data_IF_864702134233
#
_entry.id   IF_864702134233
#
_cell.length_a   1.000
_cell.length_b   1.000
_cell.length_c   1.000
_cell.angle_alpha   90.00
_cell.angle_beta   90.00
_cell.angle_gamma   90.00
#
_symmetry.space_group_name_H-M   'P 1'
#
loop_
_entity.id
_entity.type
_entity.pdbx_description
1 polymer ?
#
# COMPACT_ATOMS: atom_id res chain seq x y z
N UNK A 1 8.31 -16.77 -7.14
CA UNK A 1 9.43 -15.95 -6.87
C UNK A 1 10.73 -16.58 -7.20
N UNK A 2 11.50 -16.20 -8.28
CA UNK A 2 12.51 -16.91 -8.94
C UNK A 2 13.62 -16.59 -7.61
N UNK A 3 14.43 -18.18 -7.73
CA UNK A 3 15.82 -18.05 -6.72
C UNK A 3 16.60 -17.61 -7.29
N UNK A 4 17.85 -17.05 -6.58
CA UNK A 4 18.88 -16.86 -7.39
C UNK A 4 19.94 -17.71 -7.39
N UNK A 5 19.69 -18.78 -7.03
CA UNK A 5 20.21 -20.17 -7.56
C UNK A 5 19.99 -20.97 -8.82
N UNK A 6 18.85 -20.68 -8.91
CA UNK A 6 17.90 -21.61 -9.82
C UNK A 6 18.04 -20.63 -11.09
N UNK A 7 17.96 -19.30 -10.74
CA UNK A 7 18.11 -18.44 -12.24
C UNK A 7 19.59 -18.81 -12.89
N UNK A 8 20.63 -18.74 -11.65
CA UNK A 8 22.11 -18.98 -12.75
C UNK A 8 22.38 -20.86 -13.17
N UNK A 9 20.92 -21.65 -12.33
CA UNK A 9 21.15 -22.71 -12.79
C UNK A 9 22.52 -23.74 -12.34
N UNK A 10 22.66 -23.02 -10.95
CA UNK A 10 23.95 -23.63 -10.22
C UNK A 10 23.09 -24.40 -8.96
N UNK A 11 23.70 -25.13 -8.01
CA UNK A 11 22.86 -25.80 -6.81
C UNK A 11 23.20 -24.82 -5.62
N UNK A 12 22.67 -24.84 -5.09
CA UNK A 12 22.72 -24.36 -3.19
C UNK A 12 24.32 -24.78 -2.70
N UNK A 13 24.75 -23.65 -2.32
CA UNK A 13 26.18 -24.14 -1.64
C UNK A 13 27.24 -23.52 -2.97
N UNK A 14 26.69 -23.57 -4.14
CA UNK A 14 27.72 -23.36 -5.35
C UNK A 14 29.05 -22.34 -4.87
N UNK A 15 30.12 -22.80 -5.31
CA UNK A 15 31.54 -22.21 -5.18
C UNK A 15 31.19 -21.19 -6.00
N UNK A 16 32.17 -19.78 -5.99
CA UNK A 16 32.31 -18.60 -6.42
C UNK A 16 32.97 -18.90 -7.75
N UNK A 17 33.62 -19.96 -8.01
CA UNK A 17 34.34 -20.65 -9.55
C UNK A 17 33.10 -20.92 -10.67
N UNK A 18 31.87 -21.46 -10.03
CA UNK A 18 30.80 -22.19 -10.51
C UNK A 18 29.84 -21.17 -10.89
N UNK A 19 29.34 -20.23 -9.94
CA UNK A 19 28.40 -19.21 -9.75
C UNK A 19 29.47 -18.04 -11.35
N UNK A 20 30.67 -17.84 -11.05
CA UNK A 20 31.41 -17.19 -12.44
C UNK A 20 31.21 -17.38 -13.85
N UNK A 21 31.27 -19.25 -13.68
CA UNK A 21 31.07 -19.71 -14.59
C UNK A 21 29.92 -19.93 -15.47
N UNK A 22 28.72 -20.34 -14.56
CA UNK A 22 27.07 -20.07 -15.31
C UNK A 22 27.37 -19.24 -15.76
N UNK A 23 27.30 -17.39 -14.67
CA UNK A 23 26.90 -16.20 -14.90
C UNK A 23 27.63 -16.07 -16.79
N UNK A 24 28.96 -16.00 -16.80
CA UNK A 24 29.88 -15.95 -18.36
C UNK A 24 29.01 -16.83 -19.67
N UNK A 25 28.46 -17.88 -18.79
CA UNK A 25 27.75 -18.57 -19.58
C UNK A 25 26.55 -18.22 -20.20
N UNK A 26 25.55 -17.91 -19.05
CA UNK A 26 24.41 -17.31 -19.39
C UNK A 26 24.62 -15.68 -19.88
N UNK A 27 25.28 -14.81 -19.31
CA UNK A 27 25.72 -13.53 -20.07
C UNK A 27 25.92 -13.71 -21.61
N UNK A 28 26.85 -14.01 -21.69
CA UNK A 28 27.35 -14.86 -23.43
C UNK A 28 25.55 -14.92 -24.27
N UNK A 29 25.23 -15.87 -23.59
CA UNK A 29 23.54 -16.44 -24.55
C UNK A 29 22.34 -15.58 -24.04
N UNK A 30 22.61 -14.23 -23.13
CA UNK A 30 21.21 -13.62 -23.02
C UNK A 30 22.11 -12.24 -22.90
N UNK A 31 22.96 -11.81 -23.93
CA UNK A 31 23.54 -10.37 -23.93
C UNK A 31 22.75 -10.01 -25.11
N UNK A 32 22.15 -8.52 -25.16
CA UNK A 32 21.67 -7.66 -26.00
C UNK A 32 22.04 -7.30 -27.06
N UNK A 33 23.26 -7.59 -26.88
CA UNK A 33 24.29 -7.82 -28.87
C UNK A 33 23.88 -9.15 -29.42
N UNK A 34 23.75 -10.07 -28.85
CA UNK A 34 23.28 -11.67 -29.59
C UNK A 34 21.74 -12.00 -29.65
N UNK A 35 21.26 -11.23 -28.61
CA UNK A 35 20.01 -11.50 -28.42
C UNK A 35 18.83 -10.42 -28.12
N UNK A 36 18.62 -9.17 -28.89
CA UNK A 36 17.73 -8.33 -28.95
C UNK A 36 16.33 -8.23 -28.19
N UNK A 37 16.03 -9.52 -28.06
CA UNK A 37 14.58 -9.73 -27.53
C UNK A 37 14.27 -9.17 -26.13
N UNK A 38 12.98 -8.78 -25.99
CA UNK A 38 12.10 -7.94 -24.48
C UNK A 38 12.83 -9.07 -23.57
N UNK A 39 12.67 -10.18 -24.12
CA UNK A 39 12.59 -11.67 -22.84
C UNK A 39 14.22 -11.62 -22.74
N UNK A 40 15.23 -12.15 -23.39
CA UNK A 40 16.50 -11.79 -23.40
C UNK A 40 17.14 -10.77 -22.53
N UNK A 41 16.80 -9.28 -22.68
CA UNK A 41 16.88 -8.17 -21.60
C UNK A 41 16.71 -8.57 -20.21
N UNK A 42 14.97 -8.75 -19.91
CA UNK A 42 14.79 -9.35 -18.70
C UNK A 42 15.62 -10.40 -18.20
N UNK A 43 15.43 -11.51 -18.58
CA UNK A 43 16.57 -12.53 -18.44
C UNK A 43 18.00 -12.15 -17.99
N UNK A 44 18.55 -11.57 -18.91
CA UNK A 44 20.10 -10.65 -18.60
C UNK A 44 20.15 -10.17 -17.48
N UNK A 45 19.26 -8.91 -17.10
CA UNK A 45 18.71 -8.08 -15.62
C UNK A 45 18.78 -9.05 -14.99
N UNK A 46 18.39 -10.04 -14.71
CA UNK A 46 17.78 -11.51 -13.67
C UNK A 46 19.11 -11.97 -13.23
N UNK A 47 19.66 -12.50 -14.03
CA UNK A 47 20.79 -13.00 -14.22
C UNK A 47 22.33 -12.62 -13.30
N UNK A 48 22.40 -11.26 -13.92
CA UNK A 48 23.20 -10.44 -13.50
C UNK A 48 23.04 -9.86 -12.12
N UNK A 49 21.70 -9.54 -11.80
CA UNK A 49 21.04 -9.54 -9.94
C UNK A 49 21.43 -10.61 -9.22
N UNK A 50 21.29 -11.87 -9.32
CA UNK A 50 21.43 -13.32 -9.08
C UNK A 50 22.80 -13.26 -9.16
N UNK A 51 23.99 -13.25 -9.98
CA UNK A 51 25.32 -12.96 -9.82
C UNK A 51 25.79 -12.17 -9.07
N UNK A 52 25.29 -10.67 -9.20
CA UNK A 52 26.00 -9.73 -8.01
C UNK A 52 25.53 -9.93 -6.58
N UNK A 53 24.41 -10.54 -6.20
CA UNK A 53 23.96 -10.94 -4.77
C UNK A 53 25.06 -12.25 -4.47
N UNK A 54 24.94 -13.11 -5.34
CA UNK A 54 25.33 -14.22 -4.96
C UNK A 54 27.33 -14.45 -4.95
N UNK A 55 28.00 -13.44 -5.68
CA UNK A 55 28.93 -12.76 -5.68
C UNK A 55 29.75 -12.36 -4.85
N UNK A 56 29.06 -11.65 -3.95
CA UNK A 56 29.04 -10.61 -2.54
C UNK A 56 29.29 -11.53 -1.46
N UNK A 57 29.91 -11.51 -0.76
CA UNK A 57 29.40 -12.81 0.40
C UNK A 57 28.62 -11.70 1.72
N UNK A 58 28.64 -10.69 1.91
CA UNK A 58 27.63 -10.16 2.75
C UNK A 58 26.34 -9.91 2.49
N UNK A 59 25.87 -10.20 0.76
CA UNK A 59 24.51 -10.16 0.39
C UNK A 59 24.22 -11.44 0.16
N UNK A 60 25.31 -12.45 -0.18
CA UNK A 60 24.54 -13.82 -0.07
C UNK A 60 24.74 -14.35 1.35
N UNK A 61 25.23 -14.07 2.12
CA UNK A 61 24.69 -14.47 3.55
C UNK A 61 23.61 -13.88 4.07
N UNK A 62 23.37 -12.39 3.74
CA UNK A 62 21.79 -11.81 3.95
C UNK A 62 20.40 -12.87 3.50
N UNK A 63 21.30 -13.30 1.93
CA UNK A 63 20.09 -13.65 0.96
C UNK A 63 19.88 -15.31 1.56
N UNK A 64 20.61 -16.03 1.72
CA UNK A 64 21.17 -17.46 2.50
C UNK A 64 20.26 -17.63 3.62
N UNK A 65 20.24 -16.44 4.36
CA UNK A 65 19.81 -16.11 6.27
C UNK A 65 18.12 -16.26 5.71
N UNK A 66 17.87 -15.49 4.90
CA UNK A 66 16.39 -15.31 4.70
C UNK A 66 15.41 -15.96 3.63
N UNK A 67 16.39 -16.96 2.65
CA UNK A 67 16.11 -17.65 2.33
C UNK A 67 15.73 -19.19 3.08
N UNK A 68 16.41 -19.71 4.24
CA UNK A 68 16.55 -20.66 5.09
C UNK A 68 15.15 -20.04 5.91
N UNK A 69 15.16 -19.32 6.79
CA UNK A 69 13.94 -18.86 7.16
C UNK A 69 12.90 -19.00 6.30
N UNK A 70 12.62 -18.98 5.13
CA UNK A 70 11.30 -18.93 4.11
C UNK A 70 11.28 -20.66 3.99
N UNK A 71 12.35 -21.27 3.85
CA UNK A 71 12.61 -22.90 3.64
C UNK A 71 12.36 -23.45 5.14
N UNK A 72 12.18 -23.19 5.80
CA UNK A 72 11.97 -23.65 7.33
C UNK A 72 10.52 -22.97 7.87
N UNK A 73 9.74 -22.28 6.98
CA UNK A 73 8.62 -22.20 6.72
C UNK A 73 7.81 -23.09 5.87
N UNK A 74 7.83 -24.46 5.95
CA UNK A 74 6.67 -25.71 5.35
C UNK A 74 5.63 -25.36 5.33
N UNK A 75 5.05 -25.12 3.93
CA UNK A 75 3.58 -24.53 3.62
C UNK A 75 2.69 -26.02 4.71
N UNK A 76 2.64 -26.03 6.04
CA UNK A 76 1.36 -26.47 6.72
C UNK A 76 0.06 -26.27 5.62
N UNK A 77 -0.45 -27.68 5.66
CA UNK A 77 -1.85 -27.32 4.46
C UNK A 77 -2.89 -26.69 5.44
N UNK A 78 -3.20 -25.42 4.81
CA UNK A 78 -4.69 -24.78 5.28
C UNK A 78 -5.79 -26.21 5.68
N UNK A 79 -6.67 -26.60 7.03
CA UNK A 79 -6.73 -25.51 7.66
C UNK A 79 -6.70 -25.48 8.91
N UNK A 80 -6.80 -24.41 9.87
CA UNK A 80 -7.46 -24.08 11.02
C UNK A 80 -7.60 -22.58 12.01
N UNK A 81 -7.78 -21.87 10.98
CA UNK A 81 -7.51 -20.35 11.71
C UNK A 81 -8.47 -20.01 13.00
N UNK A 82 -9.78 -21.03 13.26
CA UNK A 82 -10.17 -20.95 14.29
C UNK A 82 -10.09 -21.52 15.10
N UNK A 83 -9.25 -22.52 15.02
CA UNK A 83 -8.73 -22.93 16.38
C UNK A 83 -7.42 -22.44 17.15
N UNK A 84 -6.34 -21.59 16.64
CA UNK A 84 -5.34 -20.59 16.88
C UNK A 84 -5.53 -19.08 17.60
N UNK A 85 -6.68 -18.47 16.77
CA UNK A 85 -7.29 -17.61 17.54
C UNK A 85 -7.87 -18.04 18.98
N UNK A 86 -8.71 -18.77 19.26
CA UNK A 86 -8.90 -19.47 20.04
C UNK A 86 -8.07 -19.98 21.53
N UNK A 87 -6.65 -20.51 20.87
CA UNK A 87 -6.07 -21.31 21.87
C UNK A 87 -5.70 -19.73 22.83
N UNK A 88 -6.01 -20.44 23.96
CA UNK A 88 -5.20 -19.19 25.00
C UNK A 88 -3.43 -19.60 24.87
N UNK A 89 -3.29 -18.50 24.39
CA UNK A 89 -1.85 -18.04 24.49
C UNK A 89 -0.86 -19.33 25.69
N UNK A 90 0.08 -20.17 25.97
CA UNK A 90 0.31 -20.66 26.79
C UNK A 90 1.59 -19.74 27.33
N UNK A 91 1.27 -19.66 28.28
CA UNK A 91 2.25 -18.50 29.09
C UNK A 91 3.20 -19.25 29.78
N UNK A 92 3.10 -20.53 29.71
CA UNK A 92 3.71 -21.44 30.82
C UNK A 92 5.40 -21.32 30.13
N UNK A 93 5.90 -20.85 28.92
CA UNK A 93 7.02 -20.88 28.39
C UNK A 93 7.82 -19.43 28.56
N UNK A 94 6.56 -18.36 29.01
CA UNK A 94 7.52 -16.83 29.27
C UNK A 94 7.65 -16.93 30.90
N UNK A 95 6.93 -17.90 31.71
CA UNK A 95 7.33 -18.01 33.21
C UNK A 95 8.67 -18.74 33.03
N UNK A 96 9.29 -19.29 31.88
CA UNK A 96 10.82 -19.82 32.52
C UNK A 96 11.54 -19.07 32.06
N UNK A 97 11.67 -17.77 31.30
CA UNK A 97 12.25 -16.82 31.07
C UNK A 97 12.44 -15.75 32.47
N UNK A 98 11.08 -15.61 32.71
CA UNK A 98 11.51 -14.74 33.85
C UNK A 98 11.95 -15.44 34.97
N UNK A 99 11.91 -16.72 35.49
CA UNK A 99 12.63 -17.18 36.43
C UNK A 99 14.24 -17.80 36.11
N UNK A 100 14.35 -17.50 34.99
CA UNK A 100 16.06 -17.10 34.47
C UNK A 100 16.66 -15.93 34.93
N UNK A 101 16.11 -14.81 34.89
CA UNK A 101 16.24 -13.48 35.24
C UNK A 101 16.52 -13.48 36.78
N UNK A 102 15.75 -14.19 37.99
CA UNK A 102 15.99 -14.22 39.02
C UNK A 102 17.01 -15.59 39.30
N UNK A 103 17.57 -16.14 38.62
CA UNK A 103 18.80 -16.99 38.61
C UNK A 103 20.18 -16.35 38.38
N UNK A 104 19.60 -15.58 37.66
CA UNK A 104 21.06 -14.46 36.55
C UNK A 104 21.11 -13.42 37.96
N UNK A 105 22.30 -13.15 38.55
CA UNK A 105 21.82 -12.69 39.53
C UNK A 105 22.77 -11.91 39.41
N UNK A 106 22.00 -10.11 40.35
CA UNK A 106 23.02 -9.34 40.38
C UNK A 106 23.23 -8.01 38.88
N UNK A 107 22.97 -8.41 37.82
CA UNK A 107 23.80 -7.77 36.48
C UNK A 107 22.76 -8.08 35.30
N UNK A 108 21.73 -8.66 35.55
CA UNK A 108 20.03 -8.26 34.58
C UNK A 108 19.82 -6.52 34.32
N UNK A 109 20.24 -5.60 35.48
CA UNK A 109 19.77 -4.43 34.90
C UNK A 109 20.76 -4.31 34.53
N UNK A 110 22.45 -4.29 34.03
CA UNK A 110 23.47 -3.52 33.24
C UNK A 110 23.22 -4.17 31.49
N UNK A 111 22.44 -4.92 31.43
CA UNK A 111 22.18 -5.65 30.02
C UNK A 111 21.04 -5.03 29.46
N UNK A 112 19.87 -5.19 30.40
CA UNK A 112 18.50 -4.30 30.06
C UNK A 112 17.56 -3.43 30.09
N UNK A 113 18.59 -2.56 30.63
CA UNK A 113 17.71 -1.13 31.20
C UNK A 113 18.53 -0.25 29.77
N UNK A 114 17.43 -0.60 28.84
CA UNK A 114 17.70 0.48 27.60
C UNK A 114 17.00 1.79 28.31
N UNK A 115 17.89 2.80 28.63
CA UNK A 115 17.39 4.02 29.05
C UNK A 115 18.04 4.96 30.36
N UNK A 116 17.35 5.78 30.82
CA UNK A 116 17.53 6.65 32.25
C UNK A 116 17.29 6.17 33.45
N UNK A 117 16.85 5.00 33.00
CA UNK A 117 15.96 4.28 34.55
C UNK A 117 17.26 4.08 35.65
N UNK A 118 16.69 4.31 37.05
CA UNK A 118 17.54 3.66 38.20
C UNK A 118 17.82 2.45 38.71
N UNK A 119 18.83 2.48 38.71
CA UNK A 119 18.47 0.77 39.66
C UNK A 119 17.40 0.47 40.42
N UNK A 120 16.95 1.43 41.48
CA UNK A 120 16.36 1.25 42.16
C UNK A 120 14.48 1.35 41.03
N UNK A 121 14.49 1.67 40.74
CA UNK A 121 13.57 2.26 40.15
C UNK A 121 13.03 0.71 38.86
N UNK A 122 14.29 0.71 37.97
CA UNK A 122 14.47 -0.56 37.44
C UNK A 122 13.94 -2.09 38.07
N UNK A 123 14.75 -2.33 39.24
CA UNK A 123 13.55 -3.11 40.45
C UNK A 123 12.51 -2.85 40.81
N UNK A 124 12.27 -1.84 40.89
CA UNK A 124 10.50 -1.74 41.16
C UNK A 124 9.86 -2.42 40.30
N UNK A 125 9.81 -1.77 38.75
CA UNK A 125 9.10 -2.19 38.08
C UNK A 125 9.49 -3.44 37.71
N UNK A 126 10.43 -4.37 37.82
CA UNK A 126 10.56 -5.56 37.87
C UNK A 126 10.00 -6.52 38.28
N UNK A 127 9.63 -6.28 39.91
CA UNK A 127 8.60 -6.41 40.82
C UNK A 127 7.17 -6.37 40.33
N UNK A 128 7.05 -5.16 39.30
CA UNK A 128 5.36 -4.72 38.58
C UNK A 128 5.20 -6.11 37.79
N UNK A 129 6.50 -6.42 36.83
CA UNK A 129 6.15 -7.24 35.85
C UNK A 129 5.87 -8.66 36.61
N UNK A 130 6.67 -9.64 37.66
CA UNK A 130 6.09 -10.27 38.21
C UNK A 130 4.57 -10.47 38.51
N UNK A 131 3.69 -9.07 39.18
CA UNK A 131 2.40 -9.11 39.46
C UNK A 131 1.93 -8.98 38.32
N UNK A 132 2.10 -8.32 37.36
CA UNK A 132 1.22 -8.76 36.19
C UNK A 132 1.44 -10.03 35.71
N UNK A 133 2.47 -10.55 35.70
CA UNK A 133 2.12 -12.14 35.69
C UNK A 133 1.36 -13.25 36.29
N UNK A 134 1.54 -12.65 37.71
CA UNK A 134 0.61 -13.47 38.52
C UNK A 134 -0.98 -13.04 38.23
N UNK A 135 -1.14 -11.81 37.77
CA UNK A 135 -2.46 -11.47 37.53
C UNK A 135 -3.21 -11.96 35.82
N UNK A 136 -2.30 -12.37 35.08
CA UNK A 136 -2.29 -12.46 33.80
C UNK A 136 -3.05 -14.44 34.16
N UNK A 137 -1.82 -15.21 34.92
CA UNK A 137 -2.30 -16.13 35.76
C UNK A 137 -3.88 -16.45 36.12
N UNK A 138 -3.64 -15.19 37.10
CA UNK A 138 -5.42 -15.03 37.31
C UNK A 138 -6.78 -15.06 36.27
N UNK A 139 -6.23 -14.24 35.06
CA UNK A 139 -7.33 -14.38 34.08
C UNK A 139 -7.53 -12.59 34.14
N UNK A 140 -6.83 -12.07 35.09
CA UNK A 140 -7.80 -10.37 35.13
C UNK A 140 -6.65 -8.96 34.47
N UNK A 141 -7.05 -9.66 33.69
CA UNK A 141 -6.33 -8.69 32.27
C UNK A 141 -6.54 -7.44 31.75
N UNK A 142 -7.70 -7.12 32.86
CA UNK A 142 -7.73 -5.35 33.07
C UNK A 142 -6.12 -4.89 33.78
N UNK A 143 -6.32 -5.46 34.91
CA UNK A 143 -5.31 -4.95 35.86
C UNK A 143 -3.98 -5.22 35.14
N UNK A 144 -3.37 -6.42 34.69
CA UNK A 144 -2.21 -6.76 34.29
C UNK A 144 -1.91 -5.54 33.14
N UNK A 145 -3.09 -5.18 32.77
CA UNK A 145 -2.89 -4.23 31.36
C UNK A 145 -2.65 -3.26 32.38
N UNK A 146 -3.24 -2.63 33.32
CA UNK A 146 -2.94 -1.50 33.61
C UNK A 146 -1.30 -1.28 34.33
N UNK A 147 -0.96 -2.48 34.88
CA UNK A 147 0.58 -2.95 35.45
C UNK A 147 1.30 -2.62 34.23
N UNK A 148 0.85 -3.71 33.10
CA UNK A 148 1.96 -3.35 31.28
C UNK A 148 2.12 -1.54 31.53
N UNK A 149 1.19 -0.97 31.19
CA UNK A 149 1.17 0.75 30.78
C UNK A 149 2.19 1.48 31.77
N UNK A 150 1.81 1.22 33.16
CA UNK A 150 3.01 1.53 33.87
C UNK A 150 4.44 1.34 34.23
N UNK A 151 4.63 0.17 33.27
CA UNK A 151 6.05 -0.30 33.09
C UNK A 151 6.34 0.73 31.66
N UNK A 152 5.57 0.30 30.68
CA UNK A 152 6.11 1.15 29.51
C UNK A 152 6.16 2.60 29.71
N UNK A 153 5.48 3.40 30.53
CA UNK A 153 5.14 4.66 30.78
C UNK A 153 6.38 5.23 31.56
N UNK A 154 6.87 4.38 32.27
CA UNK A 154 8.09 4.62 33.51
C UNK A 154 9.13 4.00 32.67
N UNK A 155 9.14 3.72 31.04
CA UNK A 155 10.34 3.76 29.94
C UNK A 155 11.44 2.97 29.87
N UNK A 156 10.28 1.66 31.05
CA UNK A 156 11.30 0.20 30.31
C UNK A 156 10.21 -0.63 29.60
N UNK A 157 11.43 -0.72 28.55
CA UNK A 157 10.93 -1.52 27.27
C UNK A 157 10.85 -2.97 27.05
N UNK A 158 9.79 -3.60 28.20
CA UNK A 158 10.26 -4.80 28.34
C UNK A 158 9.07 -5.51 27.18
N UNK A 159 9.59 -6.61 26.80
CA UNK A 159 8.39 -7.43 25.57
C UNK A 159 7.03 -8.03 26.43
N UNK A 160 7.32 -8.64 27.83
CA UNK A 160 6.33 -9.44 28.32
C UNK A 160 5.48 -8.27 28.68
N UNK A 161 5.68 -7.03 28.74
CA UNK A 161 4.48 -5.93 29.04
C UNK A 161 3.64 -5.41 27.50
N UNK A 162 4.16 -5.17 26.52
CA UNK A 162 3.53 -5.62 25.09
C UNK A 162 2.92 -6.43 25.02
N UNK A 163 3.50 -7.87 25.15
CA UNK A 163 2.31 -9.01 25.05
C UNK A 163 1.40 -9.25 25.67
N UNK A 164 1.66 -9.04 26.81
CA UNK A 164 0.10 -8.79 27.73
C UNK A 164 -0.41 -7.61 27.34
N UNK A 165 -0.03 -6.64 26.67
CA UNK A 165 -1.28 -5.15 26.28
C UNK A 165 -2.04 -6.14 25.04
N UNK A 166 -1.08 -6.60 24.42
CA UNK A 166 -1.43 -6.96 22.71
C UNK A 166 -2.49 -8.59 23.10
N UNK A 167 -2.64 -9.54 24.10
CA UNK A 167 -3.43 -10.28 24.79
C UNK A 167 -4.79 -9.04 25.38
N UNK A 168 -4.52 -8.56 25.75
CA UNK A 168 -5.27 -7.90 26.85
C UNK A 168 -6.37 -7.06 25.28
N UNK A 169 -6.30 -6.43 24.62
CA UNK A 169 -6.29 -5.94 23.29
C UNK A 169 -7.15 -6.93 22.20
N UNK A 170 -6.33 -8.35 22.09
CA UNK A 170 -7.08 -9.35 21.32
C UNK A 170 -8.12 -9.83 22.27
N UNK A 171 -8.48 -10.01 23.43
CA UNK A 171 -9.42 -10.03 24.12
C UNK A 171 -10.74 -9.28 23.75
N UNK A 172 -10.30 -8.10 23.96
CA UNK A 172 -11.74 -6.86 23.33
C UNK A 172 -12.04 -7.11 21.90
N UNK A 173 -11.43 -8.23 21.07
CA UNK A 173 -11.50 -8.31 19.51
C UNK A 173 -10.76 -6.94 18.80
N UNK A 174 -9.76 -5.77 19.24
CA UNK A 174 -9.18 -4.94 18.98
C UNK A 174 -7.68 -5.53 17.78
N UNK A 175 -7.80 -6.72 16.82
CA UNK A 175 -7.03 -6.94 16.95
C UNK A 175 -5.87 -6.23 15.85
N UNK A 176 -5.94 -5.19 15.51
CA UNK A 176 -4.79 -4.34 14.76
C UNK A 176 -4.19 -3.59 15.79
N UNK A 177 -4.57 -3.09 17.67
CA UNK A 177 -4.20 -2.95 18.19
C UNK A 177 -3.07 -4.04 18.82
N UNK A 178 -4.26 -5.21 18.83
CA UNK A 178 -3.29 -6.34 19.39
C UNK A 178 -1.63 -6.83 18.02
N UNK A 179 -2.21 -6.63 16.91
CA UNK A 179 -0.87 -6.80 16.46
C UNK A 179 0.27 -5.87 16.26
N UNK A 180 0.06 -4.55 16.56
CA UNK A 180 0.82 -3.57 17.23
C UNK A 180 1.91 -3.94 18.33
N UNK A 181 0.93 -4.70 19.66
CA UNK A 181 1.48 -4.33 20.52
C UNK A 181 2.59 -5.69 20.48
N UNK A 182 2.13 -6.59 19.49
CA UNK A 182 2.98 -8.14 19.84
C UNK A 182 4.24 -7.78 18.86
N UNK A 183 4.24 -6.52 18.02
CA UNK A 183 5.08 -6.21 17.09
C UNK A 183 6.45 -5.48 17.70
N UNK A 184 5.96 -4.75 18.58
CA UNK A 184 7.04 -4.16 19.79
C UNK A 184 7.73 -5.12 20.66
N UNK A 185 6.26 -6.33 20.55
CA UNK A 185 6.85 -7.44 21.82
C UNK A 185 8.24 -8.31 20.86
N UNK A 186 8.15 -8.32 19.43
CA UNK A 186 9.10 -8.90 18.74
C UNK A 186 10.16 -8.05 18.41
N UNK A 187 10.02 -6.65 18.64
CA UNK A 187 11.06 -5.79 18.46
C UNK A 187 12.11 -6.20 19.28
N UNK A 188 11.41 -6.32 21.22
CA UNK A 188 12.35 -6.29 22.07
C UNK A 188 13.18 -7.72 22.38
N UNK A 189 12.28 -9.01 21.43
CA UNK A 189 12.59 -10.59 21.71
C UNK A 189 12.83 -11.29 20.70
N UNK A 190 13.13 -10.32 19.55
CA UNK A 190 13.14 -11.10 18.20
C UNK A 190 13.05 -12.70 17.49
N UNK A 191 13.80 -13.02 18.83
CA UNK A 191 14.09 -14.56 18.88
C UNK A 191 12.97 -15.46 19.40
N UNK A 192 11.68 -14.51 20.10
CA UNK A 192 10.88 -15.50 20.39
C UNK A 192 9.51 -15.48 18.89
N UNK A 193 9.43 -16.75 18.61
CA UNK A 193 8.25 -17.43 18.06
C UNK A 193 6.93 -17.44 18.44
N UNK A 194 6.98 -17.18 19.65
CA UNK A 194 5.40 -17.10 20.35
C UNK A 194 5.02 -15.70 19.75
N UNK A 195 5.66 -14.67 19.90
CA UNK A 195 5.60 -13.08 19.60
C UNK A 195 5.05 -13.00 17.95
N UNK A 196 5.98 -13.51 17.29
CA UNK A 196 6.32 -13.65 15.89
C UNK A 196 4.57 -13.88 15.44
N UNK A 197 4.17 -15.29 15.79
CA UNK A 197 3.34 -15.99 15.12
C UNK A 197 1.71 -15.35 15.68
N UNK A 198 2.08 -14.50 16.88
CA UNK A 198 0.76 -13.45 17.28
C UNK A 198 1.02 -12.18 16.55
N UNK A 199 1.89 -11.86 16.43
CA UNK A 199 1.76 -10.86 15.18
C UNK A 199 0.76 -10.85 14.29
N UNK A 200 1.79 -12.46 13.85
CA UNK A 200 1.16 -12.68 12.10
C UNK A 200 -0.40 -12.76 12.49
N UNK A 201 -0.82 -13.33 13.32
CA UNK A 201 -2.19 -14.00 13.35
C UNK A 201 -3.25 -12.73 13.73
N UNK A 202 -2.68 -12.05 14.26
CA UNK A 202 -3.15 -10.70 14.88
C UNK A 202 -3.43 -9.83 13.76
N UNK A 203 -2.56 -9.87 12.89
CA UNK A 203 -2.19 -8.88 11.29
C UNK A 203 -3.57 -9.78 10.30
N UNK A 204 -3.27 -10.75 10.35
CA UNK A 204 -4.82 -11.32 9.36
C UNK A 204 -6.06 -11.61 10.44
N UNK A 205 -5.98 -11.61 11.18
CA UNK A 205 -7.47 -11.46 12.21
C UNK A 205 -8.01 -9.96 11.80
N UNK A 206 -6.78 -8.73 11.91
CA UNK A 206 -7.33 -7.58 11.91
C UNK A 206 -7.86 -7.06 10.38
N UNK A 207 -6.98 -7.91 9.29
CA UNK A 207 -7.54 -8.11 7.82
C UNK A 207 -9.44 -8.33 7.63
N UNK A 208 -9.61 -9.28 8.08
CA UNK A 208 -10.67 -10.23 8.24
C UNK A 208 -11.69 -9.72 9.15
N UNK A 209 -11.25 -8.84 10.32
CA UNK A 209 -12.34 -7.93 10.94
C UNK A 209 -13.12 -6.68 10.70
N UNK A 210 -11.61 -6.39 9.52
CA UNK A 210 -12.16 -5.20 8.28
C UNK A 210 -12.98 -5.90 8.08
N UNK A 211 -14.16 -5.61 7.77
CA UNK A 211 -15.00 -6.04 6.82
C UNK A 211 -15.23 -5.60 5.77
N UNK A 212 -14.36 -6.85 5.02
CA UNK A 212 -15.12 -7.03 3.57
C UNK A 212 -16.38 -6.91 4.06
N UNK A 213 -17.26 -5.47 3.64
CA UNK A 213 -18.69 -5.26 3.66
C UNK A 213 -18.72 -5.55 2.25
N UNK A 214 -19.28 -7.04 2.51
CA UNK A 214 -20.36 -7.67 1.24
C UNK A 214 -21.73 -6.18 1.57
N UNK A 215 -21.25 -5.08 1.64
CA UNK A 215 -22.13 -3.81 1.07
C UNK A 215 -22.49 -4.63 -0.69
N UNK A 216 -24.09 -4.75 -0.69
CA UNK A 216 -24.28 -5.29 -1.67
C UNK A 216 -23.52 -4.70 -2.93
N UNK A 217 -22.85 -4.96 -3.46
CA UNK A 217 -21.69 -3.90 -4.28
C UNK A 217 -23.13 -3.06 -5.28
N UNK A 218 -23.80 -3.81 -5.65
CA UNK A 218 -25.11 -3.94 -6.67
C UNK A 218 -25.52 -2.12 -7.19
N UNK A 219 -26.16 -1.98 -5.85
CA UNK A 219 -26.81 -0.99 -5.89
C UNK A 219 -26.32 0.42 -5.25
N UNK A 220 -25.82 0.15 -4.41
CA UNK A 220 -25.38 1.83 -3.51
C UNK A 220 -24.54 2.33 -4.45
N UNK A 221 -23.07 1.57 -4.69
CA UNK A 221 -22.22 2.33 -5.40
C UNK A 221 -22.20 2.41 -7.13
N UNK A 222 -23.03 1.69 -7.35
CA UNK A 222 -23.53 1.75 -8.80
C UNK A 222 -24.55 3.02 -8.91
N UNK A 223 -25.56 3.57 -7.87
CA UNK A 223 -26.17 4.53 -7.93
C UNK A 223 -25.45 5.56 -7.76
N UNK A 224 -24.55 5.46 -7.15
CA UNK A 224 -23.18 7.20 -6.96
C UNK A 224 -23.18 7.14 -8.61
N UNK A 225 -22.19 5.93 -8.60
CA UNK A 225 -21.68 6.20 -10.48
C UNK A 225 -22.82 6.71 -11.19
N UNK A 226 -23.80 6.36 -11.37
CA UNK A 226 -24.41 6.78 -12.32
C UNK A 226 -24.86 8.01 -11.96
N UNK A 227 -25.04 8.85 -10.65
CA UNK A 227 -25.31 10.30 -10.61
C UNK A 227 -24.54 11.04 -11.85
N UNK A 228 -22.99 10.71 -11.36
CA UNK A 228 -22.05 11.05 -12.13
C UNK A 228 -21.79 11.14 -13.42
N UNK A 229 -22.66 9.83 -13.93
CA UNK A 229 -22.94 9.86 -15.74
C UNK A 229 -23.93 10.59 -16.10
N UNK A 230 -25.48 10.68 -14.93
CA UNK A 230 -26.12 11.40 -15.89
C UNK A 230 -26.50 12.92 -15.61
N UNK A 231 -25.02 13.41 -14.46
CA UNK A 231 -24.44 14.95 -14.69
C UNK A 231 -24.24 15.40 -15.55
N UNK A 232 -23.11 14.31 -16.04
CA UNK A 232 -22.36 14.82 -17.83
C UNK A 232 -23.37 14.81 -18.86
N UNK A 233 -24.00 13.31 -19.11
CA UNK A 233 -25.00 13.75 -20.15
C UNK A 233 -25.61 14.75 -20.32
N UNK A 234 -26.45 14.92 -18.87
CA UNK A 234 -27.15 16.17 -19.16
C UNK A 234 -26.20 17.13 -19.49
N UNK A 235 -25.18 17.89 -19.11
CA UNK A 235 -24.25 18.88 -19.96
C UNK A 235 -24.23 18.43 -21.07
N UNK A 236 -23.99 17.10 -21.73
CA UNK A 236 -23.85 16.99 -23.28
C UNK A 236 -25.14 17.01 -23.94
N UNK A 237 -26.41 17.29 -23.13
CA UNK A 237 -27.50 17.42 -24.07
C UNK A 237 -27.51 18.21 -24.01
N UNK A 238 -27.11 19.32 -23.05
CA UNK A 238 -27.23 21.07 -22.82
C UNK A 238 -26.56 21.41 -24.17
N UNK A 239 -25.51 21.08 -23.79
CA UNK A 239 -24.62 21.36 -25.12
C UNK A 239 -25.09 21.63 -26.40
N UNK A 240 -25.81 20.94 -26.64
CA UNK A 240 -26.57 20.11 -27.88
C UNK A 240 -27.57 21.26 -28.43
N UNK A 241 -28.38 21.36 -27.44
CA UNK A 241 -29.32 22.09 -27.62
C UNK A 241 -28.99 24.05 -27.13
N UNK A 242 -28.52 23.89 -26.74
CA UNK A 242 -28.21 25.22 -25.32
C UNK A 242 -27.90 26.53 -26.66
N UNK A 243 -28.41 27.49 -27.37
CA UNK A 243 -28.14 28.21 -28.13
C UNK A 243 -27.70 29.42 -27.09
N UNK A 244 -26.22 29.64 -27.09
CA UNK A 244 -25.83 30.69 -25.98
C UNK A 244 -24.45 31.82 -26.56
N UNK A 245 -24.28 32.62 -26.39
CA UNK A 245 -23.44 33.78 -27.09
C UNK A 245 -21.72 33.16 -26.76
N UNK A 246 -20.71 33.35 -27.20
CA UNK A 246 -19.47 32.48 -26.92
C UNK A 246 -19.36 33.58 -25.89
N UNK A 247 -18.60 33.03 -24.74
CA UNK A 247 -17.37 33.32 -23.65
C UNK A 247 -16.39 34.59 -24.57
N UNK A 248 -15.94 34.11 -25.18
CA UNK A 248 -14.40 34.80 -25.73
C UNK A 248 -13.95 34.91 -26.95
N UNK A 249 -15.35 35.10 -27.82
CA UNK A 249 -15.16 35.27 -29.35
C UNK A 249 -13.87 35.83 -29.69
N UNK A 250 -13.09 36.69 -29.52
CA UNK A 250 -11.91 36.79 -29.77
C UNK A 250 -10.59 35.55 -29.27
N UNK A 251 -10.27 34.76 -28.64
CA UNK A 251 -9.92 33.48 -28.05
C UNK A 251 -9.78 32.77 -28.97
N UNK A 252 -8.71 32.44 -30.39
CA UNK A 252 -9.07 31.68 -31.40
C UNK A 252 -8.67 29.81 -30.44
N UNK A 253 -8.56 29.65 -29.75
CA UNK A 253 -8.61 28.11 -29.15
C UNK A 253 -10.25 27.37 -28.34
N UNK A 254 -10.55 28.71 -28.30
CA UNK A 254 -11.49 28.68 -27.52
C UNK A 254 -12.54 29.82 -27.86
N UNK A 255 -12.96 30.19 -29.10
CA UNK A 255 -13.53 31.35 -29.70
C UNK A 255 -14.89 30.97 -29.86
N UNK A 256 -15.67 29.71 -29.97
CA UNK A 256 -16.46 29.23 -29.90
C UNK A 256 -17.51 28.58 -28.44
N UNK A 257 -16.66 28.81 -27.13
CA UNK A 257 -16.88 28.25 -25.92
C UNK A 257 -17.78 29.33 -25.36
N UNK A 258 -18.92 28.72 -25.02
CA UNK A 258 -20.05 29.28 -24.06
C UNK A 258 -20.06 29.40 -22.46
N UNK A 259 -20.55 30.06 -21.68
CA UNK A 259 -20.83 29.74 -20.32
C UNK A 259 -20.81 28.40 -19.80
N UNK A 260 -22.18 28.39 -20.37
CA UNK A 260 -22.95 27.34 -19.98
C UNK A 260 -22.01 25.89 -20.34
N UNK A 261 -21.11 25.89 -21.33
CA UNK A 261 -20.51 24.97 -21.25
C UNK A 261 -19.39 24.52 -20.63
N UNK A 262 -18.43 25.88 -20.36
CA UNK A 262 -17.48 25.44 -19.22
C UNK A 262 -18.03 25.29 -18.01
N UNK A 263 -19.31 25.55 -17.75
CA UNK A 263 -20.07 25.13 -15.96
C UNK A 263 -20.23 24.07 -16.04
N UNK A 264 -20.75 23.42 -17.31
CA UNK A 264 -21.16 22.09 -17.35
C UNK A 264 -20.11 21.12 -17.08
N UNK A 265 -18.66 21.02 -17.70
CA UNK A 265 -17.69 20.49 -17.90
C UNK A 265 -17.09 20.67 -16.60
N UNK A 266 -17.46 21.83 -15.52
CA UNK A 266 -17.06 21.72 -14.25
C UNK A 266 -17.37 21.29 -13.28
N UNK A 267 -18.74 21.32 -13.57
CA UNK A 267 -19.82 20.40 -12.78
C UNK A 267 -19.97 18.81 -12.97
N UNK A 268 -19.71 18.46 -14.34
CA UNK A 268 -20.03 17.37 -14.94
C UNK A 268 -18.44 16.75 -14.27
N UNK A 269 -17.59 17.50 -14.39
CA UNK A 269 -16.22 16.88 -14.20
C UNK A 269 -15.62 16.54 -12.58
N UNK A 270 -16.60 17.76 -11.29
CA UNK A 270 -16.53 17.73 -9.77
C UNK A 270 -17.52 16.66 -9.39
N UNK A 271 -18.90 16.51 -10.62
CA UNK A 271 -19.51 14.74 -9.69
C UNK A 271 -19.17 13.57 -10.31
N UNK A 272 -18.65 13.68 -11.81
CA UNK A 272 -17.94 12.42 -11.70
C UNK A 272 -16.80 12.00 -11.13
N UNK A 273 -15.62 12.96 -10.48
CA UNK A 273 -14.70 12.52 -9.46
C UNK A 273 -15.45 12.35 -8.18
N UNK A 274 -16.26 12.81 -7.94
CA UNK A 274 -16.93 12.53 -6.62
C UNK A 274 -17.88 11.23 -6.88
N UNK A 275 -18.34 10.96 -7.87
CA UNK A 275 -19.04 10.02 -8.09
C UNK A 275 -18.27 7.95 -7.78
N UNK A 276 -17.40 8.48 -8.91
CA UNK A 276 -16.19 7.86 -8.90
C UNK A 276 -15.61 7.28 -7.48
N UNK A 277 -14.94 8.29 -6.89
CA UNK A 277 -14.40 8.16 -4.97
C UNK A 277 -15.80 7.45 -4.87
N UNK A 278 -17.13 7.91 -4.72
CA UNK A 278 -17.82 7.90 -3.44
C UNK A 278 -18.55 6.02 -4.00
N UNK A 279 -18.11 5.51 -4.98
CA UNK A 279 -18.14 4.14 -5.55
C UNK A 279 -17.31 3.27 -5.59
N UNK A 280 -16.15 3.49 -5.02
CA UNK A 280 -14.89 2.71 -4.81
C UNK A 280 -14.14 2.46 -6.27
N UNK A 281 -14.36 3.25 -7.19
CA UNK A 281 -13.80 2.85 -8.19
C UNK A 281 -12.71 3.70 -8.41
N UNK A 282 -12.10 4.65 -7.80
CA UNK A 282 -10.99 4.91 -7.73
C UNK A 282 -10.43 5.61 -5.93
N UNK A 283 -8.61 4.73 -6.24
CA UNK A 283 -8.22 4.15 -5.36
C UNK A 283 -7.88 5.94 -4.28
N UNK A 284 -7.49 5.60 -2.94
CA UNK A 284 -6.85 6.81 -2.59
C UNK A 284 -4.93 7.60 -3.24
N UNK A 285 -5.18 8.29 -3.73
CA UNK A 285 -3.68 8.43 -4.33
C UNK A 285 -2.93 8.97 -3.10
N UNK A 286 -1.91 8.16 -2.84
CA UNK A 286 -0.82 8.37 -1.48
C UNK A 286 0.53 9.45 -2.15
N UNK A 287 0.47 10.40 -2.28
CA UNK A 287 1.09 11.46 -2.85
C UNK A 287 2.70 11.45 -2.27
N UNK A 288 2.90 11.19 -0.94
CA UNK A 288 3.74 10.87 -0.03
C UNK A 288 4.30 9.70 -0.19
N UNK A 289 4.11 8.57 -0.74
CA UNK A 289 4.92 7.39 -0.97
C UNK A 289 6.29 7.50 -1.52
N UNK A 290 7.28 8.24 -1.72
CA UNK A 290 7.96 8.01 -2.61
C UNK A 290 9.34 7.31 -1.88
N UNK A 291 9.59 6.30 -2.31
CA UNK A 291 10.64 5.13 -1.80
C UNK A 291 12.04 6.22 -2.70
N UNK A 292 13.17 6.04 -1.78
CA UNK A 292 14.45 6.66 -2.02
C UNK A 292 14.65 6.53 -3.36
N UNK A 293 15.31 7.37 -4.30
CA UNK A 293 15.31 7.39 -5.34
C UNK A 293 14.57 8.33 -6.17
N UNK A 294 14.63 9.69 -6.89
CA UNK A 294 13.56 10.63 -7.62
C UNK A 294 12.69 9.78 -8.81
N UNK A 295 11.74 9.28 -8.59
CA UNK A 295 10.84 8.79 -8.75
C UNK A 295 9.29 9.81 -9.51
N UNK A 296 8.86 10.76 -9.63
CA UNK A 296 7.90 11.30 -9.49
C UNK A 296 6.50 10.14 -9.81
N UNK A 297 5.58 10.47 -8.91
CA UNK A 297 4.47 9.27 -8.97
C UNK A 297 3.63 9.90 -10.04
N UNK A 298 3.23 8.71 -11.15
CA UNK A 298 3.02 9.19 -12.73
C UNK A 298 1.23 9.88 -12.78
N UNK A 299 0.33 10.15 -11.64
CA UNK A 299 -0.31 10.82 -11.65
C UNK A 299 -0.24 12.07 -11.52
N UNK A 300 0.84 12.66 -10.65
CA UNK A 300 1.26 14.23 -10.54
C UNK A 300 1.73 14.41 -11.70
N UNK A 301 2.48 13.83 -12.67
CA UNK A 301 3.47 14.58 -13.81
C UNK A 301 2.07 14.59 -14.70
N UNK A 302 1.38 13.51 -14.50
CA UNK A 302 -0.34 13.64 -15.60
C UNK A 302 -1.55 14.53 -14.89
N UNK A 303 -1.29 14.79 -14.13
CA UNK A 303 -2.08 16.54 -13.65
C UNK A 303 -1.39 17.70 -14.12
N UNK A 304 -0.21 17.48 -13.73
CA UNK A 304 0.28 19.06 -13.99
C UNK A 304 0.37 18.83 -15.84
N UNK A 305 0.45 18.34 -16.34
CA UNK A 305 0.32 18.02 -17.66
C UNK A 305 -0.79 18.41 -18.30
N UNK A 306 -1.38 17.88 -17.71
CA UNK A 306 -3.26 18.07 -18.22
C UNK A 306 -3.83 19.34 -17.65
N UNK A 307 -3.41 20.12 -16.97
CA UNK A 307 -3.84 21.54 -17.02
C UNK A 307 -3.21 22.24 -18.27
N UNK A 308 -2.57 21.68 -18.73
CA UNK A 308 -2.40 22.72 -20.04
C UNK A 308 -3.16 21.80 -21.39
N UNK A 309 -2.80 20.32 -21.82
CA UNK A 309 -3.13 19.43 -22.91
C UNK A 309 -3.49 17.73 -22.33
N UNK A 310 -4.69 17.92 -21.66
CA UNK A 310 -5.24 16.12 -21.41
C UNK A 310 -5.03 15.59 -22.54
N UNK A 311 -4.70 14.98 -23.64
CA UNK A 311 -3.84 14.59 -24.56
C UNK A 311 -2.72 14.27 -24.71
N UNK A 312 -1.95 15.36 -24.28
CA UNK A 312 -0.54 14.96 -24.42
C UNK A 312 -0.31 14.42 -23.33
N UNK A 313 -0.82 14.71 -21.94
CA UNK A 313 -1.21 13.76 -20.90
C UNK A 313 -1.36 12.63 -20.70
N UNK A 314 -2.47 12.08 -21.45
CA UNK A 314 -2.79 10.99 -22.22
C UNK A 314 -1.78 10.27 -23.15
N UNK A 315 -0.94 10.92 -23.64
CA UNK A 315 -0.65 10.21 -24.91
C UNK A 315 0.93 10.00 -23.70
N UNK A 316 1.63 10.58 -22.48
CA UNK A 316 2.97 9.97 -21.96
C UNK A 316 2.29 9.52 -20.76
N UNK A 317 0.84 9.08 -20.70
CA UNK A 317 0.52 7.99 -19.77
C UNK A 317 0.43 7.08 -20.22
N UNK A 318 0.49 6.80 -21.46
CA UNK A 318 0.19 5.40 -22.03
C UNK A 318 1.63 4.91 -22.60
N UNK A 319 2.38 5.83 -22.87
CA UNK A 319 4.01 6.04 -23.28
C UNK A 319 4.46 5.01 -22.10
N UNK A 320 4.65 5.87 -20.81
CA UNK A 320 5.04 5.55 -19.80
C UNK A 320 4.54 3.64 -19.47
N UNK A 321 3.37 3.76 -19.35
CA UNK A 321 2.71 2.52 -18.48
C UNK A 321 2.90 1.00 -20.21
N UNK A 322 3.44 1.30 -21.04
CA UNK A 322 3.87 0.34 -22.01
C UNK A 322 5.11 0.28 -22.22
N UNK A 323 6.04 1.61 -21.61
CA UNK A 323 7.55 1.36 -21.13
C UNK A 323 7.84 0.27 -20.04
N UNK A 324 6.50 0.59 -18.65
CA UNK A 324 7.04 -0.09 -17.29
C UNK A 324 6.10 -1.22 -17.30
N UNK A 325 5.79 -1.53 -18.54
CA UNK A 325 4.36 -2.69 -18.61
C UNK A 325 3.47 -2.72 -17.54
N UNK A 326 3.18 -1.55 -16.60
CA UNK A 326 2.47 -1.21 -15.64
C UNK A 326 1.61 -0.28 -15.69
N UNK A 327 -0.14 -0.44 -15.64
CA UNK A 327 -1.10 0.46 -15.87
C UNK A 327 -1.77 0.90 -14.29
N UNK A 328 -1.89 1.39 -13.74
CA UNK A 328 -2.88 2.01 -12.38
C UNK A 328 -4.36 2.01 -12.66
N UNK A 329 -5.33 0.95 -12.13
CA UNK A 329 -6.27 0.78 -12.95
C UNK A 329 -7.29 2.16 -12.57
N UNK A 330 -7.12 2.99 -11.46
CA UNK A 330 -8.35 3.60 -10.94
C UNK A 330 -7.49 4.84 -11.92
N UNK A 331 -6.48 5.42 -12.11
CA UNK A 331 -6.15 6.22 -13.14
C UNK A 331 -6.30 5.87 -14.31
N UNK A 332 -6.27 5.22 -15.16
CA UNK A 332 -7.01 4.27 -16.46
C UNK A 332 -8.08 4.61 -16.20
N UNK A 333 -8.87 4.07 -15.79
CA UNK A 333 -10.45 4.66 -15.38
C UNK A 333 -11.05 6.11 -15.57
N UNK A 334 -10.22 6.70 -14.52
CA UNK A 334 -10.38 8.37 -14.61
C UNK A 334 -10.04 8.69 -16.04
N UNK A 335 -8.96 8.64 -16.73
CA UNK A 335 -8.61 8.93 -17.68
C UNK A 335 -9.66 8.24 -18.92
N UNK A 336 -10.19 7.04 -18.97
CA UNK A 336 -10.82 6.77 -20.00
C UNK A 336 -12.53 7.21 -19.97
N UNK A 337 -13.16 7.87 -18.65
CA UNK A 337 -14.28 8.67 -18.72
C UNK A 337 -14.14 9.83 -18.84
N UNK A 338 -12.90 10.62 -18.68
CA UNK A 338 -12.58 12.02 -18.96
C UNK A 338 -12.41 12.10 -20.83
N UNK A 339 -11.89 11.13 -21.18
CA UNK A 339 -11.71 11.09 -22.72
C UNK A 339 -13.16 11.07 -23.39
N UNK A 340 -13.80 10.05 -22.96
CA UNK A 340 -14.97 9.48 -23.56
C UNK A 340 -15.82 10.89 -23.05
N UNK A 341 -16.02 11.58 -22.01
CA UNK A 341 -16.76 12.43 -21.71
C UNK A 341 -16.40 13.86 -23.05
N UNK A 342 -15.44 13.95 -23.09
CA UNK A 342 -13.99 14.79 -24.08
C UNK A 342 -14.81 14.92 -25.27
N UNK A 343 -15.22 13.55 -25.64
CA UNK A 343 -15.30 13.10 -27.32
C UNK A 343 -16.91 13.65 -27.33
N UNK A 344 -17.71 13.25 -26.16
CA UNK A 344 -19.48 13.63 -26.06
C UNK A 344 -19.60 15.05 -26.37
N UNK A 345 -18.90 16.16 -25.55
CA UNK A 345 -19.26 17.17 -25.66
C UNK A 345 -18.76 17.66 -26.91
N UNK A 346 -17.90 16.91 -27.24
CA UNK A 346 -17.66 17.48 -28.60
C UNK A 346 -18.61 17.06 -29.70
N UNK A 347 -18.50 15.94 -29.89
CA UNK A 347 -19.97 15.62 -30.35
C UNK A 347 -21.42 16.08 -30.58
N UNK A 348 -22.02 16.58 -29.70
CA UNK A 348 -23.35 17.43 -29.36
C UNK A 348 -22.84 18.66 -29.97
N UNK A 349 -21.42 19.27 -30.51
CA UNK A 349 -21.44 20.56 -30.76
C UNK A 349 -21.43 20.51 -32.30
N UNK A 350 -21.68 19.33 -33.13
CA UNK A 350 -21.11 19.10 -34.70
C UNK A 350 -22.83 20.02 -35.15
N UNK A 351 -23.68 20.29 -34.76
CA UNK A 351 -25.10 21.49 -35.31
C UNK A 351 -24.07 22.64 -34.95
N UNK A 352 -23.01 23.21 -34.61
CA UNK A 352 -22.67 24.44 -34.66
C UNK A 352 -21.70 24.20 -35.71
N UNK A 353 -20.93 23.71 -35.79
CA UNK A 353 -19.42 23.99 -36.74
C UNK A 353 -18.34 22.94 -36.25
N UNK A 354 -17.64 22.70 -37.45
CA UNK A 354 -16.54 21.60 -37.13
C UNK A 354 -15.37 22.43 -36.26
N UNK A 355 -14.93 23.76 -36.31
CA UNK A 355 -14.05 24.23 -35.71
C UNK A 355 -15.00 24.44 -33.84
N UNK A 356 -15.63 24.18 -33.55
CA UNK A 356 -16.91 24.04 -32.41
C UNK A 356 -16.54 22.85 -31.87
N UNK A 357 -16.53 21.65 -32.79
CA UNK A 357 -16.31 20.40 -32.12
C UNK A 357 -14.48 20.11 -32.10
N UNK A 358 -13.44 20.81 -32.97
CA UNK A 358 -12.22 20.58 -32.71
C UNK A 358 -11.92 21.28 -31.44
N UNK A 359 -11.69 22.61 -31.74
CA UNK A 359 -12.12 23.27 -30.17
C UNK A 359 -12.16 22.56 -28.59
N UNK A 360 -13.90 22.03 -29.00
CA UNK A 360 -13.78 20.98 -27.53
C UNK A 360 -13.28 20.23 -27.24
N UNK A 361 -13.34 19.38 -28.20
CA UNK A 361 -12.13 17.89 -28.29
C UNK A 361 -10.83 18.12 -27.90
N UNK A 362 -10.28 19.42 -28.40
CA UNK A 362 -9.09 19.47 -27.85
C UNK A 362 -8.67 20.01 -26.54
N UNK A 363 -9.86 20.85 -25.98
CA UNK A 363 -9.35 21.64 -24.61
C UNK A 363 -10.35 20.80 -23.53
N UNK A 364 -11.64 20.95 -23.68
CA UNK A 364 -12.75 20.17 -22.98
C UNK A 364 -12.18 19.21 -21.61
N UNK A 365 -11.27 18.24 -22.07
CA UNK A 365 -10.32 17.20 -21.31
C UNK A 365 -9.79 17.50 -20.22
N UNK A 366 -9.46 18.96 -20.60
CA UNK A 366 -7.94 19.56 -19.57
C UNK A 366 -9.04 20.08 -18.47
N UNK A 367 -10.50 20.24 -18.47
CA UNK A 367 -11.23 21.30 -17.49
C UNK A 367 -11.52 19.46 -16.95
N UNK A 368 -12.40 19.14 -18.02
CA UNK A 368 -13.33 18.21 -17.04
C UNK A 368 -12.57 16.87 -16.20
N UNK A 369 -11.12 16.88 -16.60
CA UNK A 369 -10.12 16.11 -15.69
C UNK A 369 -9.86 16.60 -14.57
N UNK A 370 -9.21 18.26 -14.90
CA UNK A 370 -8.74 18.88 -13.18
C UNK A 370 -10.06 19.01 -12.41
N UNK A 371 -11.12 19.39 -12.97
CA UNK A 371 -12.82 19.17 -12.17
C UNK A 371 -13.07 18.26 -11.18
N UNK A 372 -12.46 16.86 -12.10
CA UNK A 372 -12.59 15.59 -11.58
C UNK A 372 -11.76 15.42 -10.30
N UNK A 373 -10.44 15.39 -10.62
CA UNK A 373 -9.95 15.55 -9.45
C UNK A 373 -9.96 16.15 -8.40
N UNK A 374 -10.38 17.65 -8.11
CA UNK A 374 -10.96 18.26 -7.31
C UNK A 374 -12.02 17.44 -6.45
N UNK A 375 -13.23 16.69 -7.72
CA UNK A 375 -14.82 16.54 -6.67
C UNK A 375 -14.05 15.22 -6.13
N UNK A 376 -12.91 14.40 -6.67
CA UNK A 376 -11.97 12.98 -5.75
C UNK A 376 -11.61 13.67 -4.79
N UNK A 377 -10.78 14.46 -4.67
CA UNK A 377 -10.45 15.06 -3.11
C UNK A 377 -11.33 15.41 -2.21
N UNK A 378 -12.20 15.98 -2.57
CA UNK A 378 -13.11 16.59 -1.54
C UNK A 378 -14.02 15.41 -1.29
N UNK A 379 -15.00 14.53 -2.22
CA UNK A 379 -15.57 13.34 -1.47
C UNK A 379 -14.99 12.26 -0.84
N UNK A 380 -13.26 12.42 -1.26
CA UNK A 380 -12.31 11.58 -0.36
C UNK A 380 -12.35 12.02 1.26
N UNK A 381 -12.09 13.63 1.26
CA UNK A 381 -11.63 13.93 2.38
C UNK A 381 -13.13 14.07 3.31
N UNK A 382 -14.39 14.05 3.12
CA UNK A 382 -15.44 13.84 3.30
C UNK A 382 -15.57 12.35 3.99
N UNK A 383 -15.54 11.31 3.20
CA UNK A 383 -14.90 9.93 4.12
C UNK A 383 -14.21 9.72 5.32
N UNK A 384 -13.21 10.86 5.30
CA UNK A 384 -12.28 10.29 6.29
C UNK A 384 -12.88 11.02 7.58
N UNK A 385 -13.55 12.23 7.08
CA UNK A 385 -13.93 12.81 8.69
C UNK A 385 -15.68 11.97 9.35
#
# INVERSE_FOLDING_TARGET
>A
MADHYSNLGVREGAGDDEIKTAYRKLAREFHPDRNPSAEAAERFLSIKDSYETLMNPDRRDVYDRFRQSRERVEPQPEPRVREEVKAQVDWSQDRVKTAGYFRDGRNAWERDAHGDLSKEEFLRLRRRVGEMQKLVGKGRWGEASGVANEIIAAGMNDPVAYAVLGDAARLKGEYLEAAKQFGFAVQFDPGNEIYESMHVAMMEASRRKKPQVARDPGEKNFAAFMVGMVVVTAGICYTAVAKESPLAPNFGQISTWTLGQVGWIVIGGLAMGASLSASDLLDHFDLGGGAAGYRFHPGVVVAVVSMVNFWLALGIYFLVGIAQRSFHQSLTRLIGFVAVGTVGFGLARFGVGIEAVVQTVLWAGSGLYMSSLVGWVVADSLRRL
#
